data_IF_936746319672
#
_entry.id   IF_936746319672
#
_cell.length_a   1.000
_cell.length_b   1.000
_cell.length_c   1.000
_cell.angle_alpha   90.00
_cell.angle_beta   90.00
_cell.angle_gamma   90.00
#
_symmetry.space_group_name_H-M   'P 1'
#
loop_
_entity.id
_entity.type
_entity.pdbx_description
1 polymer ?
#
# COMPACT_ATOMS: atom_id res chain seq x y z
N UNK A 1 14.53 3.69 -18.72
CA UNK A 1 13.28 5.00 -18.50
C UNK A 1 13.01 5.36 -17.27
N UNK A 2 12.55 6.46 -16.96
CA UNK A 2 11.69 6.34 -15.41
C UNK A 2 10.50 5.97 -15.69
N UNK A 3 10.38 5.49 -14.78
CA UNK A 3 8.17 5.38 -14.47
C UNK A 3 7.83 6.03 -13.61
N UNK A 4 6.70 7.01 -13.50
CA UNK A 4 5.55 7.65 -12.92
C UNK A 4 4.88 6.34 -12.12
N UNK A 5 4.40 5.99 -10.68
CA UNK A 5 3.75 5.28 -10.52
C UNK A 5 3.17 6.04 -9.11
N UNK A 6 1.61 5.56 -9.45
CA UNK A 6 0.61 6.49 -8.36
C UNK A 6 0.63 5.82 -6.86
N UNK A 7 1.14 6.13 -5.97
CA UNK A 7 1.12 4.96 -4.92
C UNK A 7 0.10 5.96 -3.43
N UNK A 8 -0.60 5.03 -3.10
CA UNK A 8 -1.38 5.41 -1.49
C UNK A 8 -1.16 4.57 -0.20
N UNK A 9 -0.76 5.23 0.83
CA UNK A 9 -0.14 5.15 1.66
C UNK A 9 -0.23 5.40 2.75
N UNK A 10 -0.50 4.43 3.81
CA UNK A 10 -1.15 5.01 5.53
C UNK A 10 -0.05 5.16 6.13
N UNK A 11 -0.47 6.12 7.16
CA UNK A 11 0.80 6.56 7.88
C UNK A 11 0.10 6.80 9.33
N UNK A 12 0.62 6.09 10.22
CA UNK A 12 0.33 5.85 11.74
C UNK A 12 0.93 7.36 12.89
N UNK A 13 1.79 7.99 12.16
CA UNK A 13 2.13 8.89 12.73
C UNK A 13 3.89 9.58 12.51
N UNK A 14 4.70 7.63 12.00
CA UNK A 14 6.17 8.08 12.17
C UNK A 14 6.34 7.83 10.28
N UNK A 15 5.19 8.78 9.88
CA UNK A 15 5.60 8.88 8.16
C UNK A 15 5.27 7.67 7.33
N UNK A 16 5.93 7.30 5.99
CA UNK A 16 5.82 6.35 4.90
C UNK A 16 7.20 6.28 4.37
N UNK A 17 7.46 5.32 3.48
CA UNK A 17 8.66 5.08 3.04
C UNK A 17 7.88 4.46 1.58
N UNK A 18 8.84 5.33 0.20
CA UNK A 18 8.53 5.00 -1.01
C UNK A 18 9.96 4.31 -1.60
N UNK A 19 9.68 3.52 -2.05
CA UNK A 19 10.99 2.89 -3.59
C UNK A 19 10.89 3.38 -4.76
N UNK A 20 11.52 4.95 -4.17
CA UNK A 20 11.48 5.52 -5.30
C UNK A 20 11.91 7.04 -5.08
N UNK A 21 12.01 8.30 -5.73
CA UNK A 21 11.51 9.96 -5.59
C UNK A 21 10.20 10.58 -5.53
N UNK A 22 9.81 11.05 -4.77
CA UNK A 22 8.35 11.44 -4.29
C UNK A 22 8.06 12.82 -5.45
N UNK A 23 7.46 12.65 -6.40
CA UNK A 23 7.50 13.96 -7.60
C UNK A 23 6.39 14.75 -7.23
N UNK A 24 5.32 14.31 -7.01
CA UNK A 24 4.25 15.33 -6.11
C UNK A 24 3.19 14.40 -5.36
N UNK A 25 2.59 14.76 -3.98
CA UNK A 25 1.19 14.36 -3.61
C UNK A 25 0.14 14.74 -3.82
N UNK A 26 -0.58 14.09 -4.36
CA UNK A 26 -1.73 13.96 -5.34
C UNK A 26 -3.11 14.43 -3.73
N UNK A 27 -3.11 13.27 -2.92
CA UNK A 27 -3.79 14.01 -2.06
C UNK A 27 -3.77 12.99 -0.32
N UNK A 28 -3.77 14.20 0.47
CA UNK A 28 -3.80 13.60 2.02
C UNK A 28 -4.79 13.99 2.80
N UNK A 29 -5.00 12.76 3.20
CA UNK A 29 -6.13 12.82 4.18
C UNK A 29 -5.81 12.68 5.90
N UNK A 30 -6.26 13.24 6.42
CA UNK A 30 -5.38 13.44 8.08
C UNK A 30 -6.67 12.57 8.56
N UNK A 31 -7.40 12.51 8.41
CA UNK A 31 -9.02 11.17 8.64
C UNK A 31 -9.12 10.52 8.82
N UNK A 32 -8.26 9.82 7.66
CA UNK A 32 -8.21 8.06 7.26
C UNK A 32 -6.25 7.78 7.18
N UNK A 33 -5.92 9.22 7.88
CA UNK A 33 -4.15 9.08 7.83
C UNK A 33 -3.41 8.60 6.33
N UNK A 34 -4.06 8.78 5.60
CA UNK A 34 -3.62 8.34 4.09
C UNK A 34 -2.76 9.51 3.23
N UNK A 35 -2.07 9.41 2.88
CA UNK A 35 -1.42 10.15 1.27
C UNK A 35 -1.46 8.84 0.63
N UNK A 36 -1.89 9.94 -1.19
CA UNK A 36 -1.85 9.43 -1.92
C UNK A 36 -0.26 10.12 -3.05
N UNK A 37 0.41 9.72 -3.26
CA UNK A 37 1.89 10.59 -4.35
C UNK A 37 2.01 10.10 -5.38
N UNK A 38 2.72 11.06 -6.28
CA UNK A 38 3.45 10.05 -7.43
C UNK A 38 4.32 9.78 -7.15
N UNK A 39 5.24 8.95 -7.35
CA UNK A 39 6.55 8.47 -7.23
C UNK A 39 7.52 8.00 -8.82
N UNK A 40 8.26 8.68 -8.79
CA UNK A 40 9.34 8.48 -9.88
C UNK A 40 9.93 7.26 -9.36
N UNK A 41 9.73 6.21 -9.77
CA UNK A 41 10.70 4.69 -9.69
C UNK A 41 12.08 4.64 -11.24
N UNK A 42 13.35 4.57 -10.97
CA UNK A 42 14.06 3.95 -11.66
C UNK A 42 13.13 2.35 -12.43
N UNK A 43 12.96 2.13 -13.38
CA UNK A 43 12.68 1.19 -14.25
C UNK A 43 14.12 -0.46 -13.81
N UNK A 44 13.13 -0.87 -12.80
CA UNK A 44 14.35 -2.15 -12.70
C UNK A 44 14.08 -2.40 -14.40
N UNK A 45 15.02 -2.84 -15.08
CA UNK A 45 15.25 -3.52 -16.40
C UNK A 45 15.19 -4.97 -15.53
N UNK A 46 13.74 -5.49 -16.35
CA UNK A 46 13.42 -6.96 -15.56
C UNK A 46 14.31 -7.59 -15.65
N UNK A 47 15.35 -7.95 -14.15
CA UNK A 47 16.15 -8.89 -14.11
C UNK A 47 15.58 -10.39 -13.98
N UNK A 48 14.66 -10.89 -15.27
CA UNK A 48 14.03 -12.15 -14.99
C UNK A 48 15.03 -13.10 -14.90
N UNK A 49 14.81 -13.19 -13.10
CA UNK A 49 15.56 -14.41 -12.51
C UNK A 49 14.85 -15.33 -12.80
N UNK A 50 15.08 -16.08 -14.09
CA UNK A 50 15.21 -17.55 -14.43
C UNK A 50 15.17 -18.19 -13.26
N UNK A 51 14.74 -19.26 -12.33
CA UNK A 51 14.42 -19.88 -12.35
C UNK A 51 13.02 -20.85 -11.50
N UNK A 52 11.67 -20.84 -11.88
CA UNK A 52 10.92 -21.91 -11.43
C UNK A 52 10.18 -22.46 -12.31
N UNK A 53 9.69 -23.72 -12.87
CA UNK A 53 8.75 -23.63 -13.74
C UNK A 53 7.23 -23.40 -13.50
N UNK A 54 7.27 -23.44 -14.31
CA UNK A 54 5.02 -22.61 -14.81
C UNK A 54 4.48 -23.93 -14.59
N UNK A 55 3.13 -24.13 -14.07
CA UNK A 55 2.66 -24.47 -15.58
C UNK A 55 1.39 -22.85 -16.21
N UNK A 56 1.87 -22.78 -17.66
CA UNK A 56 1.23 -22.14 -18.97
C UNK A 56 -0.92 -22.32 -18.48
N UNK A 57 -0.64 -20.68 -18.03
CA UNK A 57 -1.48 -20.09 -19.40
C UNK A 57 -1.47 -18.20 -19.55
N UNK A 58 -1.16 -18.21 -20.85
CA UNK A 58 -0.59 -17.24 -21.26
C UNK A 58 -2.23 -16.13 -21.53
N UNK A 59 -2.56 -15.10 -21.03
CA UNK A 59 -3.46 -14.12 -21.85
C UNK A 59 -3.32 -12.71 -21.61
N UNK A 60 -2.10 -12.35 -22.70
CA UNK A 60 -1.92 -11.51 -23.10
C UNK A 60 -2.93 -9.91 -22.69
N UNK A 61 -3.64 -9.67 -21.21
CA UNK A 61 -3.83 -8.29 -21.17
C UNK A 61 -3.49 -7.62 -19.96
N UNK A 62 -2.60 -7.22 -20.19
CA UNK A 62 -2.04 -5.89 -19.39
C UNK A 62 -3.20 -4.92 -18.85
N UNK A 63 -4.13 -5.30 -18.62
CA UNK A 63 -4.75 -4.28 -17.79
C UNK A 63 -4.05 -4.32 -16.37
N UNK A 64 -3.14 -3.26 -16.43
CA UNK A 64 -2.79 -3.18 -14.81
C UNK A 64 -3.92 -3.33 -13.84
N UNK A 65 -4.15 -4.19 -13.10
CA UNK A 65 -5.30 -4.72 -12.57
C UNK A 65 -4.63 -4.16 -10.80
N UNK A 66 -5.97 -2.98 -10.42
CA UNK A 66 -5.49 -2.40 -9.79
C UNK A 66 -4.60 -3.19 -8.58
N UNK A 67 -3.62 -3.02 -8.05
CA UNK A 67 -3.04 -4.05 -7.21
C UNK A 67 -3.99 -3.59 -6.15
N UNK A 68 -4.50 -4.99 -5.48
CA UNK A 68 -5.06 -4.62 -4.97
C UNK A 68 -4.29 -4.05 -3.23
N UNK A 69 -4.94 -2.73 -2.87
CA UNK A 69 -4.07 -2.00 -1.75
C UNK A 69 -4.49 -3.12 -0.61
N UNK A 70 -3.61 -3.59 0.41
CA UNK A 70 -3.89 -4.53 1.26
C UNK A 70 -3.51 -3.43 2.45
N UNK A 71 -4.29 -2.77 3.48
CA UNK A 71 -4.80 -1.94 4.31
C UNK A 71 -4.08 -2.84 5.68
N UNK A 72 -3.65 -2.34 6.70
CA UNK A 72 -3.52 -2.95 8.19
C UNK A 72 -4.34 -2.03 9.08
N UNK A 73 -4.28 -2.44 9.74
CA UNK A 73 -5.50 -1.91 11.20
C UNK A 73 -4.58 -0.77 11.38
N UNK A 74 -4.80 0.36 11.52
CA UNK A 74 -4.41 1.83 11.81
C UNK A 74 -4.62 1.85 13.45
N UNK A 75 -4.39 0.59 14.40
CA UNK A 75 -4.50 0.56 15.93
C UNK A 75 -2.98 0.47 16.82
N UNK A 76 -2.56 0.48 17.55
CA UNK A 76 -1.23 0.01 18.67
C UNK A 76 -2.27 -1.15 18.91
N UNK A 77 -1.39 -2.08 19.22
CA UNK A 77 -1.79 -3.61 20.44
C UNK A 77 -1.47 -2.76 21.63
N UNK A 78 -1.89 -3.65 22.37
CA UNK A 78 -1.39 -3.60 23.89
C UNK A 78 0.16 -3.13 24.46
N UNK A 79 1.05 -3.78 23.06
CA UNK A 79 2.38 -3.66 23.67
C UNK A 79 3.37 -3.07 22.86
N UNK A 80 2.19 -1.92 22.13
CA UNK A 80 2.78 -0.77 21.65
C UNK A 80 2.90 -0.85 20.25
N UNK A 81 2.96 -1.96 19.45
CA UNK A 81 3.28 -2.44 17.91
C UNK A 81 1.96 -2.26 17.53
N UNK A 82 2.60 -1.91 16.11
CA UNK A 82 1.28 -1.52 15.07
C UNK A 82 0.65 -2.91 15.07
N UNK A 83 -0.42 -2.31 14.85
CA UNK A 83 -1.65 -4.27 14.76
C UNK A 83 -1.52 -4.45 13.11
N UNK A 84 -0.74 -5.78 12.48
CA UNK A 84 -0.76 -6.25 11.35
C UNK A 84 -2.09 -6.93 10.45
N UNK A 85 -3.47 -6.52 11.21
CA UNK A 85 -4.22 -7.20 10.89
C UNK A 85 -5.01 -6.72 9.57
N UNK A 86 -4.84 -7.07 8.50
CA UNK A 86 -5.66 -6.81 6.86
C UNK A 86 -7.20 -5.93 7.36
N UNK A 87 -7.50 -4.80 6.66
CA UNK A 87 -8.38 -4.15 7.07
C UNK A 87 -9.03 -3.64 5.32
N UNK A 88 -9.89 -3.11 5.02
CA UNK A 88 -10.86 -3.26 3.78
C UNK A 88 -10.83 -1.41 3.48
N UNK A 89 -10.16 -0.56 4.42
CA UNK A 89 -9.93 0.90 3.44
C UNK A 89 -8.78 1.63 4.62
N UNK A 90 -8.02 2.09 4.03
CA UNK A 90 -6.95 3.31 4.99
C UNK A 90 -7.42 3.29 6.45
N UNK A 91 -6.61 3.63 7.38
CA UNK A 91 -7.11 4.33 8.57
C UNK A 91 -8.36 3.43 9.37
N UNK A 92 -8.43 2.32 9.20
CA UNK A 92 -9.71 1.36 9.63
C UNK A 92 -8.73 0.99 10.88
N UNK A 93 -9.96 0.06 11.60
CA UNK A 93 -9.13 -0.77 12.53
C UNK A 93 -10.20 -1.81 12.67
N UNK A 94 -9.25 -3.43 13.04
CA UNK A 94 -9.53 -4.05 12.65
C UNK A 94 -10.81 -4.47 14.12
N UNK A 95 -11.73 -5.68 13.74
CA UNK A 95 -12.54 -5.89 14.71
C UNK A 95 -12.09 -6.52 16.15
N UNK A 96 -10.67 -6.55 16.29
CA UNK A 96 -10.06 -6.34 17.40
C UNK A 96 -9.88 -4.79 18.29
N UNK A 97 -10.00 -3.98 17.25
CA UNK A 97 -9.62 -2.68 17.65
C UNK A 97 -10.94 -2.04 17.31
N UNK A 98 -11.78 -2.35 17.15
CA UNK A 98 -13.51 -1.61 17.17
C UNK A 98 -13.90 -0.96 18.64
N UNK A 99 -13.33 0.46 17.97
CA UNK A 99 -14.00 1.37 19.02
C UNK A 99 -15.44 0.99 19.18
N UNK A 100 -15.72 0.47 19.88
CA UNK A 100 -17.11 -0.14 20.82
C UNK A 100 -17.54 1.53 21.30
N UNK A 101 -17.69 2.25 20.04
CA UNK A 101 -18.44 3.59 20.15
C UNK A 101 -19.64 3.87 19.07
N UNK A 102 -20.56 3.00 18.84
CA UNK A 102 -22.01 3.42 19.81
C UNK A 102 -22.65 4.52 19.12
N UNK A 103 -23.86 3.96 18.47
CA UNK A 103 -24.88 5.13 18.33
C UNK A 103 -24.79 5.93 17.23
#
# INVERSE_FOLDING_TARGET
MTRYVRETHCYSGDGFDVDGHIIEVLNHSELRSSVTVLVEKADPQFVVEETAPLPERVSDDTQESPQKLIFFCNAETSDGEQCTREVEECGDRCWQHTLENEE
#
